data_IF_187113334947
#
_entry.id   IF_187113334947
#
_cell.length_a   1.000
_cell.length_b   1.000
_cell.length_c   1.000
_cell.angle_alpha   90.00
_cell.angle_beta   90.00
_cell.angle_gamma   90.00
#
_symmetry.space_group_name_H-M   'P 1'
#
loop_
_entity.id
_entity.type
_entity.pdbx_description
1 polymer ?
#
# COMPACT_ATOMS: atom_id res chain seq x y z
N UNK A 1 -3.11 37.51 19.51
CA UNK A 1 -3.83 36.89 20.74
C UNK A 1 -2.71 35.55 21.14
N UNK A 2 -2.56 35.63 22.27
CA UNK A 2 -1.75 34.42 22.99
C UNK A 2 -2.04 33.11 22.78
N UNK A 3 -1.24 32.62 22.29
CA UNK A 3 -1.24 31.06 22.45
C UNK A 3 -1.18 30.59 23.35
N UNK A 4 -2.40 30.25 24.06
CA UNK A 4 -2.53 29.50 25.13
C UNK A 4 -1.70 27.96 24.75
N UNK A 5 -0.82 27.86 25.03
CA UNK A 5 -0.25 26.57 24.96
C UNK A 5 -1.28 25.52 25.24
N UNK A 6 -1.55 24.53 24.07
CA UNK A 6 -2.49 23.42 24.08
C UNK A 6 -2.05 22.51 25.16
N UNK A 7 -2.89 22.25 25.98
CA UNK A 7 -2.39 21.54 27.64
C UNK A 7 -2.52 20.31 26.81
N UNK A 8 -1.72 19.69 26.91
CA UNK A 8 -2.71 17.97 26.47
C UNK A 8 -2.12 17.52 27.70
N UNK A 9 -3.05 16.15 28.00
CA UNK A 9 -2.17 15.50 28.74
C UNK A 9 -0.95 14.45 28.47
N UNK A 10 -0.30 13.97 29.95
CA UNK A 10 0.80 13.25 29.61
C UNK A 10 0.20 11.68 28.17
N UNK A 11 0.76 11.14 27.31
CA UNK A 11 0.78 10.11 26.69
C UNK A 11 0.73 8.84 27.17
N UNK A 12 -0.45 8.20 27.54
CA UNK A 12 -0.28 6.81 28.11
C UNK A 12 0.94 5.94 27.59
N UNK A 13 1.61 5.47 28.61
CA UNK A 13 3.02 4.45 28.63
C UNK A 13 2.58 3.50 27.73
N UNK A 14 1.65 2.85 27.86
CA UNK A 14 1.69 1.80 26.47
C UNK A 14 1.28 2.26 24.91
N UNK A 15 0.92 3.63 24.81
CA UNK A 15 1.31 3.96 23.36
C UNK A 15 2.18 4.32 22.93
N UNK A 16 3.09 5.18 24.28
CA UNK A 16 4.79 5.37 23.83
C UNK A 16 5.59 4.74 23.79
N UNK A 17 5.39 3.21 24.44
CA UNK A 17 6.22 2.30 24.70
C UNK A 17 5.95 1.48 23.15
N UNK A 18 4.25 1.18 22.98
CA UNK A 18 4.36 0.23 21.66
C UNK A 18 4.52 1.55 19.93
N UNK A 19 4.70 2.52 20.15
CA UNK A 19 4.90 3.13 18.65
C UNK A 19 6.40 3.78 18.82
N UNK A 20 6.95 3.23 20.08
CA UNK A 20 8.40 3.14 20.06
C UNK A 20 8.76 2.30 19.42
N UNK A 21 8.75 1.04 19.72
CA UNK A 21 9.08 -0.55 19.44
C UNK A 21 8.59 -0.47 18.03
N UNK A 22 7.83 -0.42 17.50
CA UNK A 22 6.86 -0.16 16.21
C UNK A 22 8.09 0.69 15.14
N UNK A 23 8.89 1.82 15.78
CA UNK A 23 9.72 2.65 14.75
C UNK A 23 11.16 1.92 15.22
N UNK A 24 11.21 0.94 15.63
CA UNK A 24 12.89 0.82 16.04
C UNK A 24 13.10 -0.11 14.94
N UNK A 25 14.38 -0.12 14.56
CA UNK A 25 14.64 -1.35 13.53
C UNK A 25 15.19 -2.51 14.10
N UNK A 26 14.72 -3.42 13.48
CA UNK A 26 15.05 -4.50 13.83
C UNK A 26 16.40 -5.53 14.32
N UNK A 27 16.41 -5.51 15.17
CA UNK A 27 17.49 -6.19 15.89
C UNK A 27 17.83 -7.56 15.48
N UNK A 28 18.46 -8.01 14.70
CA UNK A 28 19.01 -9.90 14.46
C UNK A 28 19.47 -10.77 16.01
N UNK A 29 18.36 -11.09 17.03
CA UNK A 29 18.96 -11.71 18.29
C UNK A 29 18.29 -13.03 17.70
N UNK A 30 19.30 -14.15 17.98
CA UNK A 30 19.53 -15.48 17.65
C UNK A 30 18.60 -16.56 18.57
N UNK A 31 17.08 -16.63 18.25
CA UNK A 31 16.03 -17.08 19.01
C UNK A 31 15.89 -17.22 20.30
N UNK A 32 15.97 -16.18 20.83
CA UNK A 32 15.78 -16.23 22.37
C UNK A 32 14.99 -14.74 22.55
N UNK A 33 13.91 -15.48 23.17
CA UNK A 33 12.42 -14.76 23.66
C UNK A 33 12.85 -13.59 24.34
N UNK A 34 13.37 -12.60 24.02
CA UNK A 34 13.18 -11.60 24.59
C UNK A 34 12.28 -10.85 25.37
N UNK A 35 11.55 -11.52 26.74
CA UNK A 35 10.76 -10.98 27.13
C UNK A 35 11.18 -9.54 27.91
N UNK A 36 10.94 -8.37 26.99
CA UNK A 36 11.50 -6.73 27.64
C UNK A 36 11.27 -6.87 29.39
N UNK A 37 12.39 -7.01 30.51
CA UNK A 37 12.18 -6.99 31.60
C UNK A 37 11.87 -5.04 31.73
N UNK A 38 11.00 -4.63 31.34
CA UNK A 38 11.12 -2.84 32.17
C UNK A 38 11.65 -3.56 33.38
N UNK A 39 12.42 -2.73 34.22
CA UNK A 39 12.82 -2.58 35.48
C UNK A 39 12.10 -2.56 36.41
N UNK A 40 11.82 -3.47 37.60
CA UNK A 40 10.82 -3.41 38.37
C UNK A 40 10.96 -2.20 39.53
N UNK A 41 9.95 -1.08 39.44
CA UNK A 41 9.57 -0.25 40.11
C UNK A 41 9.02 -1.07 41.41
N UNK A 42 9.64 -1.19 42.18
CA UNK A 42 9.19 -1.55 43.52
C UNK A 42 8.59 -0.48 44.56
N UNK A 43 7.40 -0.46 43.92
CA UNK A 43 6.31 0.30 44.73
C UNK A 43 4.92 0.76 44.14
N UNK A 44 4.03 0.04 44.47
CA UNK A 44 2.34 0.07 44.37
C UNK A 44 1.91 1.14 43.39
N UNK A 45 1.18 0.73 42.13
CA UNK A 45 -0.03 1.18 41.84
C UNK A 45 -1.32 -0.12 41.32
N UNK A 46 -2.31 -0.32 41.70
CA UNK A 46 -2.96 -1.29 40.45
C UNK A 46 -3.17 -0.45 39.39
N UNK A 47 -2.25 0.42 39.14
CA UNK A 47 -3.01 1.01 37.87
C UNK A 47 -1.38 0.78 36.71
N UNK A 48 -0.52 0.12 37.14
CA UNK A 48 0.86 0.27 36.63
C UNK A 48 0.69 -1.27 35.04
N UNK A 49 1.43 -0.98 34.08
CA UNK A 49 1.51 -2.06 33.30
C UNK A 49 2.37 -3.30 33.74
N UNK A 50 1.89 -4.63 33.73
CA UNK A 50 2.78 -5.48 33.78
C UNK A 50 4.28 -5.26 32.79
N UNK A 51 5.20 -5.38 33.18
CA UNK A 51 6.07 -5.46 32.69
C UNK A 51 6.49 -5.94 31.16
N UNK A 52 5.50 -7.14 31.01
CA UNK A 52 5.76 -7.81 30.16
C UNK A 52 4.30 -8.09 28.98
N UNK A 53 3.71 -6.93 28.61
CA UNK A 53 2.62 -6.79 27.35
C UNK A 53 3.16 -6.45 26.78
N UNK A 54 4.33 -6.31 26.19
CA UNK A 54 4.68 -6.07 24.43
C UNK A 54 6.11 -6.93 24.52
N UNK A 55 6.15 -8.03 23.22
CA UNK A 55 7.58 -8.95 23.39
C UNK A 55 8.52 -8.10 22.18
N UNK A 56 9.45 -8.15 22.18
CA UNK A 56 9.96 -7.90 21.32
C UNK A 56 11.21 -9.19 20.58
N UNK A 57 10.97 -9.54 19.37
CA UNK A 57 12.16 -10.79 19.13
C UNK A 57 12.49 -11.07 17.93
N UNK A 58 13.71 -10.42 17.62
CA UNK A 58 13.96 -10.34 16.62
C UNK A 58 13.20 -9.08 15.45
N UNK A 59 13.03 -9.79 14.62
CA UNK A 59 12.15 -9.16 13.65
C UNK A 59 10.31 -8.68 14.06
N UNK A 60 9.84 -9.29 14.75
CA UNK A 60 8.60 -9.71 15.61
C UNK A 60 8.24 -9.05 16.70
N UNK A 61 7.06 -8.05 16.63
CA UNK A 61 6.58 -7.86 18.12
C UNK A 61 5.55 -8.52 18.26
N UNK A 62 5.27 -8.69 19.40
CA UNK A 62 4.08 -9.44 20.03
C UNK A 62 3.42 -9.17 21.17
N UNK A 63 1.73 -8.65 21.34
CA UNK A 63 1.18 -8.33 22.60
C UNK A 63 0.60 -9.18 23.20
N UNK A 64 0.68 -9.31 24.60
CA UNK A 64 0.88 -10.86 25.32
C UNK A 64 -1.17 -10.63 25.52
N UNK A 65 -1.93 -11.63 24.91
CA UNK A 65 -2.90 -11.95 25.30
C UNK A 65 -3.67 -11.28 26.04
N UNK A 66 -3.43 -11.53 27.63
CA UNK A 66 -3.94 -11.16 28.58
C UNK A 66 -4.14 -9.94 29.38
N UNK A 67 -2.96 -9.17 28.37
CA UNK A 67 -3.16 -7.59 28.51
C UNK A 67 -3.85 -6.77 27.23
N UNK A 68 -4.35 -7.71 26.17
CA UNK A 68 -5.03 -7.00 24.99
C UNK A 68 -6.48 -6.06 25.12
N UNK A 69 -6.99 -6.86 25.83
CA UNK A 69 -8.42 -6.37 26.54
C UNK A 69 -8.18 -4.54 26.87
N UNK A 70 -7.63 -4.70 27.97
CA UNK A 70 -7.01 -3.49 28.46
C UNK A 70 -6.17 -2.82 27.70
N UNK A 71 -5.00 -3.22 27.08
CA UNK A 71 -4.43 -2.48 26.06
C UNK A 71 -5.15 -1.53 24.60
N UNK A 72 -6.18 -2.65 24.33
CA UNK A 72 -7.38 -1.58 23.41
C UNK A 72 -8.14 -0.31 23.92
N UNK A 73 -8.65 -0.80 25.25
CA UNK A 73 -9.54 0.22 25.96
C UNK A 73 -8.49 1.32 26.03
N UNK A 74 -7.05 1.65 26.32
CA UNK A 74 -6.70 2.74 26.61
C UNK A 74 -6.46 3.40 25.52
N UNK A 75 -5.44 2.13 24.10
CA UNK A 75 -5.25 2.82 22.82
C UNK A 75 -6.64 3.51 22.30
N UNK A 76 -7.66 2.85 22.47
CA UNK A 76 -9.03 3.65 22.08
C UNK A 76 -9.48 5.11 23.08
N UNK A 77 -8.87 5.21 24.37
CA UNK A 77 -9.39 6.13 25.32
C UNK A 77 -8.38 7.13 24.64
N UNK A 78 -6.96 6.70 24.82
CA UNK A 78 -6.11 8.21 24.49
C UNK A 78 -6.32 8.56 23.02
N UNK A 79 -6.88 7.81 21.96
CA UNK A 79 -7.13 8.57 20.27
C UNK A 79 -8.56 9.08 20.61
N UNK A 80 -9.31 8.74 21.52
CA UNK A 80 -10.61 9.29 21.25
C UNK A 80 -10.16 11.08 22.25
N UNK A 81 -9.82 11.05 23.06
CA UNK A 81 -9.17 12.08 23.72
C UNK A 81 -8.87 12.95 23.25
N UNK A 82 -7.58 12.65 22.09
CA UNK A 82 -7.01 13.95 21.31
C UNK A 82 -7.75 13.89 19.85
N UNK A 83 -8.50 12.80 19.35
CA UNK A 83 -9.23 13.37 18.38
C UNK A 83 -10.19 14.30 19.05
N UNK A 84 -10.64 14.78 20.03
CA UNK A 84 -11.44 16.06 20.21
C UNK A 84 -10.81 17.71 20.13
N UNK A 85 -9.56 17.28 20.49
CA UNK A 85 -8.69 18.41 20.17
C UNK A 85 -8.06 18.32 18.65
N UNK A 86 -7.99 17.75 17.94
CA UNK A 86 -7.26 17.77 16.72
C UNK A 86 -8.76 17.70 15.86
N UNK A 87 -9.97 17.58 16.12
CA UNK A 87 -11.06 18.02 14.83
C UNK A 87 -11.23 19.38 15.68
N UNK A 88 -10.96 20.05 16.75
CA UNK A 88 -10.92 21.51 17.17
C UNK A 88 -10.03 22.34 16.26
N UNK A 89 -8.34 22.10 16.24
CA UNK A 89 -8.06 22.51 15.43
C UNK A 89 -8.08 22.49 13.71
N UNK A 90 -8.22 21.69 13.55
CA UNK A 90 -8.53 21.44 12.10
C UNK A 90 -9.61 22.42 11.48
N UNK A 91 -10.67 22.60 12.28
CA UNK A 91 -11.45 23.65 11.43
C UNK A 91 -10.64 25.13 11.74
N UNK A 92 -9.91 25.52 12.58
CA UNK A 92 -9.44 26.64 13.11
C UNK A 92 -8.43 26.82 11.15
N UNK A 93 -7.66 25.97 11.37
CA UNK A 93 -6.77 25.96 10.10
C UNK A 93 -7.53 26.70 8.59
N UNK A 94 -8.36 26.67 8.47
CA UNK A 94 -9.15 26.74 7.21
C UNK A 94 -9.48 28.57 7.31
N UNK A 95 -9.40 29.23 8.26
CA UNK A 95 -9.70 30.77 8.43
C UNK A 95 -8.43 31.57 8.02
N UNK A 96 -7.03 30.46 7.92
CA UNK A 96 -5.44 31.00 8.13
C UNK A 96 -5.29 31.98 6.56
N UNK A 97 -4.08 33.19 6.62
CA UNK A 97 -3.32 33.12 5.56
C UNK A 97 -1.88 32.63 5.02
N UNK A 98 -1.40 31.85 4.34
CA UNK A 98 -0.36 31.25 4.15
C UNK A 98 0.83 31.20 5.25
N UNK A 99 1.11 32.71 5.34
CA UNK A 99 2.24 33.03 5.93
C UNK A 99 1.99 32.14 7.52
N UNK A 100 0.82 32.51 8.27
CA UNK A 100 -0.19 32.21 9.13
C UNK A 100 -0.26 30.63 9.52
N UNK A 101 -0.60 29.90 8.46
CA UNK A 101 -0.76 28.46 8.57
C UNK A 101 0.81 27.90 9.00
N UNK A 102 1.79 28.03 8.14
CA UNK A 102 3.37 27.59 8.42
C UNK A 102 3.00 27.39 10.16
N UNK A 103 3.33 28.58 10.89
CA UNK A 103 3.44 28.88 11.72
C UNK A 103 2.70 28.23 12.79
N UNK A 104 1.64 28.19 12.07
CA UNK A 104 0.24 27.18 12.84
C UNK A 104 0.31 25.89 12.75
N UNK A 105 0.98 25.72 11.77
CA UNK A 105 1.14 24.08 11.50
C UNK A 105 2.25 23.56 12.27
N UNK A 106 3.51 24.18 12.69
CA UNK A 106 4.74 24.13 13.52
C UNK A 106 4.12 23.71 15.15
N UNK A 107 2.64 24.85 15.29
CA UNK A 107 2.58 24.59 16.79
C UNK A 107 1.56 23.33 17.12
N UNK A 108 1.20 22.82 15.78
CA UNK A 108 0.31 21.21 15.81
C UNK A 108 0.95 20.11 15.72
N UNK A 109 2.53 20.44 15.11
CA UNK A 109 3.39 18.92 14.88
C UNK A 109 3.04 17.94 16.42
N UNK A 110 3.16 18.73 17.77
CA UNK A 110 3.52 17.74 18.58
C UNK A 110 1.80 17.00 18.74
N UNK A 111 0.68 17.57 18.42
CA UNK A 111 -0.59 16.87 18.37
C UNK A 111 -0.48 15.84 17.28
N UNK A 112 -0.48 16.26 16.15
CA UNK A 112 -0.36 15.92 14.99
C UNK A 112 0.50 14.40 15.07
N UNK A 113 1.76 14.26 15.51
CA UNK A 113 2.92 13.62 15.98
C UNK A 113 2.02 12.18 17.07
N UNK A 114 1.10 13.19 17.85
CA UNK A 114 0.58 12.14 18.69
C UNK A 114 -0.73 11.31 18.44
N UNK A 115 -1.44 12.21 17.27
CA UNK A 115 -2.59 11.60 17.08
C UNK A 115 -1.83 10.44 15.93
N UNK A 116 -0.85 10.81 15.11
CA UNK A 116 -0.26 9.41 14.10
C UNK A 116 0.16 8.22 15.27
N UNK A 117 0.02 8.05 16.48
CA UNK A 117 1.27 7.06 17.01
C UNK A 117 -0.05 6.48 17.73
N UNK A 118 -1.05 7.44 18.52
CA UNK A 118 -2.79 6.54 19.07
C UNK A 118 -3.27 6.16 17.58
N UNK A 119 -3.11 6.50 16.45
CA UNK A 119 -3.85 5.75 15.84
C UNK A 119 -3.26 4.44 14.93
N UNK A 120 -1.75 4.93 14.98
CA UNK A 120 -0.83 3.51 15.20
C UNK A 120 -1.14 2.52 16.03
N UNK A 121 -1.06 2.38 17.26
CA UNK A 121 -1.37 1.78 18.62
C UNK A 121 -3.26 1.11 18.38
N UNK A 122 -4.15 1.84 17.97
CA UNK A 122 -5.15 1.56 17.87
C UNK A 122 -5.59 0.74 16.58
N UNK A 123 -4.92 0.91 15.31
CA UNK A 123 -4.89 0.12 14.11
C UNK A 123 -4.84 -1.11 13.68
N UNK A 124 -3.29 -1.51 15.13
CA UNK A 124 -2.84 -2.63 15.15
C UNK A 124 -3.58 -3.55 16.10
N UNK A 125 -4.49 -2.88 16.68
CA UNK A 125 -6.02 -4.09 17.34
C UNK A 125 -7.05 -3.63 16.27
N UNK A 126 -7.26 -2.90 15.90
CA UNK A 126 -8.51 -2.74 15.45
C UNK A 126 -8.44 -1.92 13.98
N UNK A 127 -7.82 -3.06 13.25
CA UNK A 127 -7.45 -2.56 11.74
C UNK A 127 -8.87 -2.10 10.93
N UNK A 128 -9.85 -2.35 11.24
CA UNK A 128 -11.24 -1.73 10.57
C UNK A 128 -11.94 -0.56 11.25
N UNK A 129 -11.27 0.37 12.11
CA UNK A 129 -11.92 1.74 12.24
C UNK A 129 -11.52 2.94 11.66
N UNK A 130 -12.47 2.74 10.55
CA UNK A 130 -12.74 3.59 9.81
C UNK A 130 -12.52 5.37 9.83
N UNK A 131 -12.71 5.61 11.34
CA UNK A 131 -12.62 6.82 11.76
C UNK A 131 -11.39 7.12 12.26
N UNK A 132 -10.65 6.02 12.82
CA UNK A 132 -8.82 6.20 13.03
C UNK A 132 -7.94 6.19 11.97
N UNK A 133 -8.78 5.40 10.41
CA UNK A 133 -8.26 5.90 8.85
C UNK A 133 -8.38 7.12 8.46
N UNK A 134 -9.30 7.82 8.62
CA UNK A 134 -9.90 9.03 8.34
C UNK A 134 -9.00 10.04 8.64
N UNK A 135 -9.14 10.30 9.95
CA UNK A 135 -8.17 10.88 11.33
C UNK A 135 -6.32 10.60 10.59
N UNK A 136 -6.25 9.77 10.13
CA UNK A 136 -4.66 8.88 9.97
C UNK A 136 -4.41 10.01 8.24
N UNK A 137 -5.31 9.86 7.88
CA UNK A 137 -5.77 10.48 6.22
C UNK A 137 -4.90 11.92 6.50
N UNK A 138 -5.88 12.25 7.60
CA UNK A 138 -6.05 14.19 7.74
C UNK A 138 -4.36 14.47 8.26
N UNK A 139 -3.62 13.77 9.21
CA UNK A 139 -2.64 13.67 9.72
C UNK A 139 -1.37 13.62 8.54
N UNK A 140 -1.13 12.78 8.05
CA UNK A 140 -0.72 12.33 6.59
C UNK A 140 -0.66 13.56 6.07
N UNK A 141 -1.20 14.12 5.25
CA UNK A 141 -2.21 15.46 4.52
C UNK A 141 -1.15 16.77 5.37
N UNK A 142 -1.19 16.85 6.90
CA UNK A 142 -0.89 17.40 7.46
C UNK A 142 0.76 17.75 7.33
N UNK A 143 1.64 16.01 7.67
CA UNK A 143 2.84 16.20 7.36
C UNK A 143 3.60 16.22 6.41
N UNK A 144 2.52 15.57 4.81
CA UNK A 144 3.27 16.08 3.93
C UNK A 144 2.90 16.94 3.07
N UNK A 145 2.55 18.44 3.34
CA UNK A 145 1.86 19.87 3.07
C UNK A 145 3.69 20.51 2.34
N UNK A 146 4.52 19.89 3.48
CA UNK A 146 6.20 20.47 3.12
C UNK A 146 6.27 19.01 2.15
N UNK A 147 6.91 19.13 0.54
CA UNK A 147 6.90 18.63 -0.25
C UNK A 147 8.43 17.86 0.26
N UNK A 148 9.24 18.50 0.73
CA UNK A 148 10.77 17.86 0.89
C UNK A 148 10.76 16.33 1.93
N UNK A 149 9.27 16.32 2.35
CA UNK A 149 9.49 15.28 3.06
C UNK A 149 8.49 13.94 2.83
N UNK A 150 7.83 14.57 1.93
CA UNK A 150 6.37 13.79 1.48
C UNK A 150 6.94 12.47 1.61
N UNK A 151 7.33 12.10 0.19
CA UNK A 151 8.10 10.77 0.09
C UNK A 151 8.45 9.94 1.13
N UNK A 152 9.47 10.37 1.93
CA UNK A 152 9.83 9.97 3.26
C UNK A 152 8.19 9.06 3.90
N UNK A 153 7.62 10.18 4.38
CA UNK A 153 6.20 9.75 5.25
C UNK A 153 5.26 8.42 4.53
N UNK A 154 5.12 8.93 2.91
CA UNK A 154 4.33 7.45 2.43
C UNK A 154 5.15 6.11 2.69
N UNK A 155 6.02 6.63 2.40
CA UNK A 155 7.05 5.29 2.82
C UNK A 155 7.34 3.87 4.06
N UNK A 156 7.00 5.35 5.00
CA UNK A 156 6.64 5.10 6.76
C UNK A 156 5.51 4.67 6.56
N UNK A 157 4.54 4.91 5.93
CA UNK A 157 3.27 4.55 5.84
C UNK A 157 2.45 3.21 5.25
N UNK A 158 3.65 3.05 4.30
CA UNK A 158 3.45 1.94 3.65
C UNK A 158 4.16 1.02 4.42
N UNK A 159 5.31 1.48 5.13
CA UNK A 159 5.69 0.43 6.00
C UNK A 159 5.37 -0.39 7.07
N UNK A 160 4.25 0.68 7.78
CA UNK A 160 3.07 0.73 8.93
C UNK A 160 1.92 -0.27 8.42
N UNK A 161 1.43 -0.01 6.94
CA UNK A 161 0.39 -0.72 6.72
C UNK A 161 1.41 -2.41 6.41
N UNK A 162 2.47 -2.58 6.18
CA UNK A 162 3.07 -3.76 5.83
C UNK A 162 2.92 -4.95 6.84
N UNK A 163 3.60 -4.06 8.17
CA UNK A 163 3.35 -4.78 9.59
C UNK A 163 1.86 -5.48 9.93
N UNK A 164 0.71 -4.37 9.55
CA UNK A 164 -0.61 -4.44 9.50
C UNK A 164 -1.05 -5.92 8.49
N UNK A 165 -0.47 -5.81 7.76
CA UNK A 165 -0.54 -7.03 6.88
C UNK A 165 -0.24 -8.36 7.24
N UNK A 166 0.45 -7.89 8.21
CA UNK A 166 1.20 -9.93 8.75
C UNK A 166 -0.04 -10.44 9.51
N UNK A 167 -0.68 -9.68 9.77
CA UNK A 167 -2.01 -10.15 10.82
C UNK A 167 -3.65 -9.91 10.45
N UNK A 168 -3.63 -8.67 9.66
CA UNK A 168 -4.72 -8.28 9.36
C UNK A 168 -4.72 -7.88 7.52
N UNK A 169 -4.62 -8.87 6.78
CA UNK A 169 -4.24 -8.92 5.30
C UNK A 169 -5.94 -8.83 4.75
N UNK A 170 -6.67 -9.15 5.32
CA UNK A 170 -7.70 -8.81 5.21
C UNK A 170 -9.10 -7.95 5.71
N UNK A 171 -8.25 -6.68 6.03
CA UNK A 171 -9.07 -5.75 6.44
C UNK A 171 -9.17 -5.02 5.33
N UNK A 172 -10.03 -4.68 4.88
CA UNK A 172 -10.58 -3.44 3.78
C UNK A 172 -10.13 -1.78 3.61
N UNK A 173 -10.29 -1.51 5.14
CA UNK A 173 -10.29 -0.14 5.52
C UNK A 173 -8.20 -0.21 5.12
N UNK A 174 -7.71 -0.97 5.57
CA UNK A 174 -6.04 -0.86 5.12
C UNK A 174 -5.72 -1.00 3.70
N UNK A 175 -6.42 -1.67 2.75
CA UNK A 175 -6.48 -1.57 1.43
C UNK A 175 -6.77 -0.38 1.01
N UNK A 176 -7.77 0.19 1.18
CA UNK A 176 -8.16 1.74 0.68
C UNK A 176 -7.52 2.79 1.10
N UNK A 177 -6.49 2.57 2.63
CA UNK A 177 -5.52 3.67 2.43
C UNK A 177 -4.41 3.29 1.95
N UNK A 178 -4.01 1.66 2.01
CA UNK A 178 -2.62 1.51 0.88
C UNK A 178 -2.85 1.92 -0.45
N UNK A 179 -3.86 2.15 -1.29
CA UNK A 179 -4.40 2.59 -2.26
C UNK A 179 -4.01 4.36 -2.41
N UNK A 180 -4.56 5.08 -1.16
CA UNK A 180 -4.65 6.08 -0.99
C UNK A 180 -2.79 6.58 -1.17
N UNK A 181 -2.15 6.20 -0.30
CA UNK A 181 -1.02 6.55 0.11
C UNK A 181 -0.20 5.95 -1.18
N UNK A 182 -0.28 4.67 -1.84
CA UNK A 182 0.64 4.50 -3.03
C UNK A 182 0.32 5.15 -3.96
N UNK A 183 -1.10 6.04 -4.21
CA UNK A 183 -0.83 6.91 -5.18
C UNK A 183 -0.31 8.31 -5.21
N UNK A 184 -0.60 8.66 -4.03
CA UNK A 184 0.15 9.85 -3.57
C UNK A 184 1.82 9.76 -3.53
N UNK A 185 2.48 8.43 -3.58
CA UNK A 185 3.77 8.34 -3.68
C UNK A 185 3.90 8.22 -5.60
N UNK A 186 2.94 7.76 -6.04
CA UNK A 186 3.20 7.95 -7.19
C UNK A 186 3.12 9.33 -8.31
N UNK A 187 2.27 9.96 -7.47
CA UNK A 187 2.23 11.38 -8.06
C UNK A 187 3.25 11.89 -7.46
N UNK A 188 4.31 12.13 -6.73
CA UNK A 188 5.18 13.04 -6.23
C UNK A 188 6.15 12.53 -7.50
N UNK A 189 6.55 11.53 -8.97
CA UNK A 189 7.35 11.38 -9.59
C UNK A 189 6.93 12.47 -10.68
N UNK A 190 5.83 12.83 -10.93
CA UNK A 190 5.64 13.97 -12.06
C UNK A 190 5.43 15.46 -11.65
N UNK A 191 6.12 15.36 -10.01
CA UNK A 191 6.27 16.79 -9.07
C UNK A 191 7.61 17.50 -9.54
N UNK A 192 7.59 18.73 -9.97
CA UNK A 192 6.23 19.94 -9.86
C UNK A 192 5.72 20.12 -11.18
N UNK A 193 6.19 19.48 -12.33
CA UNK A 193 6.87 20.10 -13.72
C UNK A 193 5.12 19.58 -14.58
N UNK A 194 4.15 18.38 -13.41
CA UNK A 194 3.08 17.64 -14.31
C UNK A 194 3.73 16.61 -15.11
N UNK A 195 4.55 15.97 -15.17
CA UNK A 195 5.46 15.32 -16.18
C UNK A 195 6.52 14.79 -15.67
N UNK A 196 6.37 13.37 -16.13
CA UNK A 196 8.25 12.73 -15.80
C UNK A 196 8.72 12.86 -17.25
N UNK A 197 9.83 13.24 -17.00
CA UNK A 197 10.62 13.73 -18.08
C UNK A 197 11.59 12.72 -18.65
N UNK A 198 12.16 12.48 -17.50
CA UNK A 198 13.79 11.59 -17.09
C UNK A 198 13.73 10.13 -17.22
N UNK A 199 14.39 9.37 -18.10
CA UNK A 199 14.61 7.69 -17.87
C UNK A 199 14.45 7.02 -16.11
N UNK A 200 15.48 7.87 -15.83
CA UNK A 200 15.65 8.12 -14.00
C UNK A 200 14.59 7.77 -13.70
N UNK A 201 13.34 8.69 -14.09
CA UNK A 201 12.33 9.01 -12.71
C UNK A 201 11.70 8.09 -13.08
N UNK A 202 11.31 7.33 -14.67
CA UNK A 202 10.37 6.14 -14.95
C UNK A 202 10.92 4.94 -14.41
N UNK A 203 12.07 4.79 -14.81
CA UNK A 203 13.07 3.55 -13.57
C UNK A 203 12.78 3.43 -12.17
N UNK A 204 13.00 4.78 -11.82
CA UNK A 204 13.00 4.32 -10.36
C UNK A 204 10.91 4.02 -9.65
N UNK A 205 10.27 5.17 -10.67
CA UNK A 205 8.45 4.86 -10.64
C UNK A 205 8.22 2.99 -10.77
N UNK A 206 9.02 2.53 -12.10
CA UNK A 206 8.58 1.16 -12.19
C UNK A 206 9.10 0.01 -11.06
N UNK A 207 10.61 0.31 -10.36
CA UNK A 207 10.88 -0.38 -9.56
C UNK A 207 9.66 -0.13 -7.85
N UNK A 208 9.24 0.80 -7.95
CA UNK A 208 8.01 1.39 -6.37
C UNK A 208 7.04 0.63 -7.01
N UNK A 209 6.32 0.33 -8.26
CA UNK A 209 5.57 -0.38 -8.68
C UNK A 209 5.71 -2.06 -8.51
N UNK A 210 7.14 -2.50 -8.87
CA UNK A 210 7.48 -3.70 -8.72
C UNK A 210 7.64 -4.22 -7.49
N UNK A 211 8.01 -3.19 -6.31
CA UNK A 211 7.71 -3.48 -5.15
C UNK A 211 6.59 -3.11 -4.65
N UNK A 212 5.64 -2.81 -5.36
CA UNK A 212 4.13 -2.78 -4.47
C UNK A 212 3.57 -4.21 -5.11
N UNK A 213 4.34 -4.91 -6.07
CA UNK A 213 3.81 -5.89 -6.67
C UNK A 213 4.42 -7.47 -6.12
N UNK A 214 5.20 -7.18 -5.42
CA UNK A 214 5.91 -8.34 -4.24
C UNK A 214 5.23 -8.07 -3.08
N UNK A 215 4.77 -7.22 -2.72
CA UNK A 215 4.17 -7.23 -1.30
C UNK A 215 2.70 -7.77 -1.89
N UNK A 216 1.85 -8.05 -2.82
CA UNK A 216 0.38 -8.50 -3.29
C UNK A 216 0.61 -9.66 -3.70
N UNK A 217 2.04 -10.53 -4.26
CA UNK A 217 2.14 -11.55 -4.07
C UNK A 217 2.47 -12.19 -2.48
N UNK A 218 3.37 -11.90 -1.88
CA UNK A 218 3.52 -12.07 -0.52
C UNK A 218 2.67 -12.44 0.02
N UNK A 219 1.20 -11.34 0.19
CA UNK A 219 0.54 -11.55 1.06
C UNK A 219 -0.86 -12.60 0.22
N UNK A 220 -0.63 -12.75 -1.25
CA UNK A 220 -1.36 -14.18 -1.31
C UNK A 220 -0.71 -15.21 -1.41
N UNK A 221 0.61 -15.42 -1.14
CA UNK A 221 1.05 -16.83 -0.68
C UNK A 221 1.10 -17.19 0.72
N UNK A 222 1.04 -15.67 1.17
CA UNK A 222 0.88 -16.63 2.94
C UNK A 222 -0.12 -16.38 3.54
N UNK A 223 -1.57 -16.11 2.59
CA UNK A 223 -3.23 -15.61 2.85
C UNK A 223 -3.85 -15.88 1.70
N UNK A 224 -4.21 -17.38 1.18
CA UNK A 224 -4.67 -18.27 -0.21
C UNK A 224 -6.14 -17.26 -0.47
N UNK A 225 -6.04 -17.17 -1.80
CA UNK A 225 -7.41 -16.32 -2.39
C UNK A 225 -7.68 -15.07 -1.82
N UNK A 226 -6.65 -14.49 -1.21
CA UNK A 226 -6.85 -13.23 -0.72
C UNK A 226 -6.91 -12.35 -1.90
N UNK A 227 -8.14 -11.91 -2.34
CA UNK A 227 -8.77 -11.26 -3.13
C UNK A 227 -9.03 -9.24 -2.59
N UNK A 228 -8.44 -8.60 -2.29
CA UNK A 228 -7.84 -8.05 -1.48
C UNK A 228 -6.65 -7.41 -1.75
N UNK A 229 -5.51 -8.77 -2.51
CA UNK A 229 -4.02 -8.41 -2.64
C UNK A 229 -4.30 -8.24 -3.81
N UNK A 230 -5.28 -9.23 -4.73
CA UNK A 230 -5.13 -9.30 -6.48
C UNK A 230 -6.01 -8.53 -6.86
N UNK A 231 -7.28 -7.47 -5.89
CA UNK A 231 -7.43 -6.15 -6.37
C UNK A 231 -6.70 -5.10 -5.96
N UNK A 232 -5.51 -5.00 -5.53
CA UNK A 232 -4.73 -4.14 -5.02
C UNK A 232 -3.50 -4.10 -6.46
N UNK A 233 -3.25 -5.28 -6.73
CA UNK A 233 -2.48 -5.31 -7.24
C UNK A 233 -2.90 -5.12 -8.77
N UNK A 234 -4.33 -5.48 -9.09
CA UNK A 234 -5.10 -4.55 -10.07
C UNK A 234 -4.87 -2.99 -10.02
N UNK A 235 -5.42 -2.84 -9.30
CA UNK A 235 -5.18 -1.08 -8.66
C UNK A 235 -3.44 -0.63 -9.82
N UNK A 236 -3.14 -1.71 -8.94
CA UNK A 236 -1.23 -0.88 -9.24
C UNK A 236 -1.15 -1.25 -10.54
N UNK A 237 -1.49 -2.06 -11.25
CA UNK A 237 -1.61 -2.14 -12.72
C UNK A 237 -1.84 -0.96 -13.48
N UNK A 238 -3.51 -0.86 -13.26
CA UNK A 238 -4.01 0.42 -13.94
C UNK A 238 -3.76 1.56 -13.62
N UNK A 239 -2.81 2.17 -11.67
CA UNK A 239 -2.48 2.89 -11.94
C UNK A 239 -1.08 3.60 -12.62
N UNK A 240 -0.04 2.30 -13.34
CA UNK A 240 1.11 2.18 -13.83
C UNK A 240 0.68 2.88 -15.17
N UNK A 241 -0.99 2.06 -15.69
CA UNK A 241 -1.25 2.52 -17.29
C UNK A 241 -1.56 4.21 -16.92
N UNK A 242 -2.38 4.68 -16.01
CA UNK A 242 -3.26 5.92 -16.70
C UNK A 242 -2.03 6.72 -15.93
N UNK A 243 -0.78 6.64 -15.00
CA UNK A 243 0.14 7.40 -15.42
C UNK A 243 1.23 7.33 -16.59
N UNK A 244 1.42 6.72 -16.95
CA UNK A 244 1.82 6.70 -18.40
C UNK A 244 1.14 7.22 -19.66
N UNK A 245 -0.24 7.21 -19.36
CA UNK A 245 -1.59 7.52 -20.49
C UNK A 245 -1.39 9.11 -20.08
N UNK A 246 -1.40 9.21 -19.01
CA UNK A 246 -1.47 10.97 -18.54
C UNK A 246 -0.63 12.08 -18.88
N UNK A 247 0.61 10.94 -18.46
CA UNK A 247 2.47 11.54 -19.37
C UNK A 247 2.07 12.16 -20.65
N UNK A 248 2.00 11.13 -21.29
CA UNK A 248 1.83 11.15 -22.72
C UNK A 248 1.03 12.24 -23.28
N UNK A 249 -0.05 12.48 -23.02
CA UNK A 249 -1.35 12.95 -23.08
C UNK A 249 -0.89 14.57 -22.60
N UNK A 250 -0.03 14.85 -21.28
CA UNK A 250 0.77 16.06 -20.52
C UNK A 250 1.95 16.93 -21.71
N UNK A 251 3.03 15.69 -22.00
CA UNK A 251 4.09 15.95 -22.78
C UNK A 251 3.77 16.55 -24.03
N UNK A 252 3.08 16.68 -24.64
CA UNK A 252 2.45 16.55 -26.04
C UNK A 252 3.30 15.74 -26.96
N UNK A 253 2.77 16.09 -28.60
CA UNK A 253 3.38 15.15 -29.54
C UNK A 253 5.28 15.28 -29.87
N UNK A 254 5.66 15.72 -28.85
CA UNK A 254 7.21 15.70 -28.94
C UNK A 254 8.10 15.08 -27.91
N UNK A 255 7.31 14.79 -26.75
CA UNK A 255 7.86 14.40 -25.53
C UNK A 255 8.61 12.76 -26.08
N UNK A 256 9.49 12.22 -25.28
CA UNK A 256 10.26 10.93 -25.37
C UNK A 256 9.20 9.67 -24.53
N UNK A 257 8.92 8.66 -25.59
CA UNK A 257 7.74 8.00 -25.33
C UNK A 257 8.94 6.98 -24.17
N UNK A 258 9.58 7.27 -23.52
CA UNK A 258 10.98 6.47 -22.46
C UNK A 258 9.85 5.50 -21.48
N UNK A 259 8.79 5.97 -20.98
CA UNK A 259 7.81 4.77 -20.11
C UNK A 259 7.64 3.92 -20.86
N UNK A 260 7.01 3.76 -22.28
CA UNK A 260 6.48 2.95 -23.09
C UNK A 260 7.15 1.36 -22.73
N UNK A 261 8.75 1.22 -23.20
CA UNK A 261 9.40 -0.36 -23.06
C UNK A 261 8.92 -0.54 -21.66
N UNK A 262 9.07 0.23 -20.08
CA UNK A 262 9.27 0.24 -19.32
C UNK A 262 7.80 -0.13 -18.76
N UNK A 263 6.53 0.54 -19.39
CA UNK A 263 5.16 -0.21 -19.11
C UNK A 263 4.80 -1.74 -19.88
N UNK A 264 5.51 -1.61 -20.84
CA UNK A 264 5.13 -3.13 -22.02
C UNK A 264 5.38 -3.89 -21.33
N UNK A 265 7.17 -4.51 -20.25
CA UNK A 265 7.59 -5.01 -19.80
C UNK A 265 7.18 -5.60 -18.65
N UNK A 266 6.68 -4.42 -17.75
CA UNK A 266 5.57 -4.51 -16.82
C UNK A 266 4.72 -5.54 -16.75
N UNK A 267 4.10 -5.14 -17.86
CA UNK A 267 2.56 -5.58 -17.82
C UNK A 267 2.57 -6.85 -18.86
N UNK A 268 3.50 -7.40 -19.61
CA UNK A 268 3.63 -8.61 -20.14
C UNK A 268 4.48 -9.41 -19.16
N UNK A 269 5.73 -9.14 -18.15
CA UNK A 269 5.33 -9.96 -17.42
C UNK A 269 4.52 -10.32 -16.02
N UNK A 270 3.51 -8.95 -15.72
CA UNK A 270 2.59 -9.82 -15.13
C UNK A 270 1.51 -10.68 -15.79
N UNK A 271 1.45 -10.61 -17.11
CA UNK A 271 0.24 -11.20 -17.61
C UNK A 271 1.15 -12.70 -17.71
N UNK A 272 2.46 -12.86 -17.77
CA UNK A 272 3.37 -14.38 -18.09
C UNK A 272 3.42 -14.80 -16.88
N UNK A 273 3.24 -14.29 -15.52
CA UNK A 273 3.37 -14.87 -14.95
C UNK A 273 1.79 -15.82 -14.00
N UNK A 274 0.71 -15.38 -14.79
CA UNK A 274 -0.61 -15.55 -14.25
C UNK A 274 -0.36 -17.60 -14.15
N UNK A 275 -0.24 -17.98 -15.54
CA UNK A 275 -0.10 -19.29 -15.55
C UNK A 275 0.94 -20.07 -14.90
N UNK A 276 1.99 -19.86 -14.35
CA UNK A 276 2.85 -20.50 -13.80
C UNK A 276 1.97 -20.17 -12.08
N UNK A 277 2.02 -19.26 -12.16
CA UNK A 277 0.94 -18.95 -10.54
C UNK A 277 0.04 -20.16 -10.41
N UNK A 278 -1.46 -19.82 -11.41
CA UNK A 278 -2.26 -20.73 -11.62
C UNK A 278 -2.17 -22.10 -11.41
N UNK A 279 -0.46 -22.70 -12.05
CA UNK A 279 -0.14 -24.36 -11.75
C UNK A 279 0.31 -24.80 -10.15
N UNK A 280 0.51 -23.65 -9.78
CA UNK A 280 0.89 -23.87 -8.41
C UNK A 280 -0.35 -23.64 -7.24
N UNK A 281 -1.26 -22.58 -7.47
CA UNK A 281 -2.77 -22.21 -6.85
C UNK A 281 -3.86 -22.87 -7.97
N UNK A 282 -4.14 -24.02 -8.01
CA UNK A 282 -5.36 -24.34 -9.20
C UNK A 282 -6.91 -23.78 -8.80
N UNK A 283 -6.77 -23.49 -7.47
CA UNK A 283 -8.06 -22.68 -7.26
C UNK A 283 -7.80 -21.38 -6.84
N UNK A 284 -7.27 -20.80 -7.17
CA UNK A 284 -7.20 -18.93 -7.06
C UNK A 284 -7.96 -18.38 -8.25
N UNK A 285 -9.34 -18.34 -8.26
CA UNK A 285 -9.75 -17.62 -9.11
C UNK A 285 -9.52 -16.16 -9.41
N UNK A 286 -9.22 -15.05 -8.34
CA UNK A 286 -8.42 -13.86 -7.92
C UNK A 286 -7.71 -13.63 -8.90
N UNK A 287 -6.21 -14.60 -9.18
CA UNK A 287 -5.38 -14.43 -9.80
C UNK A 287 -5.86 -14.82 -11.38
N UNK A 288 -6.72 -15.43 -11.57
CA UNK A 288 -7.56 -15.99 -12.95
C UNK A 288 -7.91 -14.49 -13.91
N UNK A 289 -9.05 -13.21 -12.50
CA UNK A 289 -9.13 -12.43 -12.96
C UNK A 289 -8.54 -12.02 -13.17
N UNK A 290 -7.50 -11.66 -12.49
CA UNK A 290 -6.68 -10.50 -12.82
C UNK A 290 -5.56 -10.71 -13.85
N UNK A 291 -5.34 -12.08 -14.07
CA UNK A 291 -4.44 -12.04 -15.03
C UNK A 291 -5.50 -11.77 -16.76
N UNK A 292 -6.84 -11.84 -16.39
CA UNK A 292 -7.63 -11.43 -17.95
C UNK A 292 -7.44 -9.74 -18.02
N UNK A 293 -7.04 -9.37 -16.58
CA UNK A 293 -7.96 -7.97 -16.87
C UNK A 293 -6.06 -6.92 -17.39
N UNK A 294 -5.07 -7.78 -16.77
CA UNK A 294 -3.64 -7.39 -16.76
C UNK A 294 -3.30 -7.46 -18.64
N UNK A 295 -4.15 -8.82 -18.66
CA UNK A 295 -3.98 -8.87 -20.66
C UNK A 295 -4.85 -7.72 -21.10
N UNK A 296 -6.47 -7.44 -20.74
CA UNK A 296 -6.83 -6.63 -21.39
C UNK A 296 -5.94 -4.74 -21.84
N UNK A 297 -5.45 -4.70 -20.25
CA UNK A 297 -4.49 -3.55 -20.32
C UNK A 297 -3.11 -3.69 -20.81
N UNK A 298 -2.84 -4.38 -21.51
CA UNK A 298 -1.23 -4.70 -22.39
C UNK A 298 -1.82 -4.87 -23.77
N UNK A 299 -3.25 -5.69 -24.43
CA UNK A 299 -3.92 -5.12 -25.63
C UNK A 299 -4.06 -4.14 -25.88
N UNK A 300 -4.79 -3.11 -24.75
CA UNK A 300 -5.27 -1.91 -24.96
C UNK A 300 -4.12 -0.96 -24.85
N UNK A 301 -2.90 -1.17 -24.27
CA UNK A 301 -1.74 -0.54 -24.53
C UNK A 301 -0.75 -0.40 -25.83
N UNK A 302 -0.76 -1.88 -26.30
CA UNK A 302 -0.17 -1.99 -27.41
C UNK A 302 -0.81 -1.86 -28.89
N UNK A 303 -2.57 -1.94 -28.58
CA UNK A 303 -3.20 -1.56 -29.69
C UNK A 303 -2.85 -0.15 -30.18
N UNK A 304 -2.83 1.05 -29.38
CA UNK A 304 -2.66 2.27 -29.75
C UNK A 304 -1.86 2.57 -30.53
N UNK A 305 -2.22 3.72 -31.14
CA UNK A 305 -1.78 4.93 -32.08
C UNK A 305 -0.04 4.91 -31.39
N UNK A 306 -0.07 5.28 -30.25
CA UNK A 306 0.74 5.83 -29.47
C UNK A 306 1.70 4.62 -29.02
N UNK A 307 0.93 3.67 -28.82
CA UNK A 307 1.24 2.51 -27.88
C UNK A 307 2.71 1.22 -28.17
N UNK A 308 3.23 0.70 -27.75
CA UNK A 308 4.56 0.03 -27.96
C UNK A 308 4.05 -1.77 -28.02
N UNK A 309 4.49 -2.40 -28.88
CA UNK A 309 4.38 -3.76 -28.83
C UNK A 309 5.41 -4.72 -28.35
N UNK A 310 6.49 -4.09 -27.90
CA UNK A 310 7.94 -4.41 -27.82
C UNK A 310 8.89 -4.62 -29.02
N UNK A 311 10.08 -4.88 -29.10
CA UNK A 311 10.77 -5.04 -30.42
C UNK A 311 11.10 -5.45 -31.36
N UNK A 312 9.24 -6.61 -31.18
CA UNK A 312 8.87 -7.08 -32.47
C UNK A 312 8.51 -5.94 -34.01
N UNK A 313 8.85 -6.93 -35.13
CA UNK A 313 8.12 -6.52 -36.55
C UNK A 313 7.12 -6.29 -36.99
N UNK A 314 6.24 -7.46 -35.74
CA UNK A 314 5.08 -7.31 -36.18
C UNK A 314 4.16 -6.11 -36.23
N UNK A 315 3.04 -5.85 -36.92
CA UNK A 315 2.29 -5.04 -37.21
C UNK A 315 1.21 -5.32 -35.83
N UNK A 316 0.54 -3.98 -34.82
CA UNK A 316 -0.10 -4.41 -33.34
C UNK A 316 -0.83 -5.10 -33.61
N UNK A 317 -2.01 -5.62 -34.77
CA UNK A 317 -2.81 -6.14 -34.45
C UNK A 317 -2.18 -7.39 -34.61
N UNK A 318 -1.36 -8.42 -35.82
CA UNK A 318 -0.69 -9.33 -35.51
C UNK A 318 -0.13 -9.48 -34.52
N UNK A 319 0.28 -8.52 -33.75
CA UNK A 319 0.87 -8.81 -32.40
C UNK A 319 0.26 -9.14 -31.05
N UNK A 320 -1.06 -8.67 -31.36
CA UNK A 320 -2.07 -8.96 -30.22
C UNK A 320 -2.75 -9.92 -30.46
N UNK A 321 -2.88 -11.02 -31.51
CA UNK A 321 -3.60 -11.89 -32.07
C UNK A 321 -2.41 -13.22 -31.87
N UNK A 322 -0.87 -13.20 -32.06
CA UNK A 322 0.05 -13.59 -31.68
C UNK A 322 0.05 -13.79 -29.80
N UNK A 323 -0.18 -12.90 -29.23
CA UNK A 323 0.05 -12.64 -27.59
C UNK A 323 -1.38 -13.83 -26.99
N UNK A 324 -2.56 -13.42 -27.69
CA UNK A 324 -3.23 -13.82 -27.04
C UNK A 324 -3.30 -15.82 -27.79
N UNK A 325 -3.15 -15.56 -28.84
CA UNK A 325 -3.12 -17.24 -29.18
C UNK A 325 -2.29 -18.15 -28.60
N UNK A 326 -0.81 -17.48 -28.29
CA UNK A 326 -0.05 -18.13 -27.85
C UNK A 326 -0.24 -18.69 -25.92
N UNK A 327 -1.47 -17.72 -25.62
CA UNK A 327 -2.10 -17.80 -24.18
C UNK A 327 -2.77 -18.74 -24.09
N UNK A 328 -3.65 -18.69 -25.79
CA UNK A 328 -4.95 -19.97 -25.89
C UNK A 328 -4.10 -21.54 -25.65
N UNK A 329 -2.71 -21.05 -26.51
CA UNK A 329 -1.56 -22.28 -26.74
C UNK A 329 -1.12 -22.82 -25.31
N UNK A 330 -1.11 -22.30 -24.65
CA UNK A 330 -0.29 -22.41 -23.36
C UNK A 330 -1.43 -23.17 -22.76
N UNK A 331 -2.75 -22.21 -22.18
CA UNK A 331 -3.79 -22.87 -21.33
C UNK A 331 -3.75 -24.37 -21.73
N UNK A 332 -3.82 -24.83 -22.75
CA UNK A 332 -4.63 -26.02 -23.01
C UNK A 332 -3.60 -27.33 -22.64
N UNK A 333 -2.03 -26.92 -22.49
CA UNK A 333 -1.40 -27.82 -21.96
C UNK A 333 -1.65 -27.74 -20.21
N UNK A 334 -1.74 -26.74 -19.83
CA UNK A 334 -2.58 -26.42 -18.28
C UNK A 334 -3.75 -27.33 -18.18
N UNK A 335 -4.48 -27.37 -19.37
CA UNK A 335 -5.80 -28.17 -18.87
C UNK A 335 -5.47 -29.62 -19.18
N UNK A 336 -4.61 -30.10 -20.00
CA UNK A 336 -3.84 -31.60 -19.56
C UNK A 336 -3.40 -32.38 -17.68
N UNK A 337 -3.30 -31.35 -17.61
CA UNK A 337 -2.62 -32.04 -15.98
C UNK A 337 -4.01 -31.51 -15.29
N UNK A 338 -4.64 -30.43 -14.83
CA UNK A 338 -6.07 -30.27 -13.98
C UNK A 338 -6.92 -30.06 -14.83
N UNK A 339 -7.60 -31.36 -15.70
CA UNK A 339 -8.87 -31.17 -15.94
C UNK A 339 -10.13 -30.84 -15.18
N UNK A 340 -9.89 -30.88 -14.00
CA UNK A 340 -11.00 -30.61 -13.23
C UNK A 340 -11.29 -29.31 -12.41
N UNK A 341 -10.11 -28.59 -12.76
CA UNK A 341 -9.85 -27.30 -11.95
C UNK A 341 -10.65 -26.10 -12.70
N UNK A 342 -12.24 -25.49 -12.31
CA UNK A 342 -12.87 -24.92 -12.94
C UNK A 342 -11.64 -23.38 -13.15
N UNK A 343 -10.94 -23.21 -12.32
CA UNK A 343 -9.96 -21.94 -12.44
C UNK A 343 -9.24 -21.67 -13.90
N UNK A 344 -9.02 -23.09 -14.42
CA UNK A 344 -8.14 -23.25 -15.52
C UNK A 344 -9.26 -22.69 -16.85
N UNK A 345 -10.35 -23.48 -16.86
CA UNK A 345 -11.19 -23.35 -17.76
C UNK A 345 -11.66 -21.72 -17.47
N UNK A 346 -11.59 -21.49 -16.45
CA UNK A 346 -11.98 -19.66 -16.33
C UNK A 346 -11.07 -19.21 -17.04
N UNK A 347 -10.09 -18.85 -16.79
CA UNK A 347 -8.73 -18.08 -17.46
C UNK A 347 -8.92 -18.53 -18.56
N UNK A 348 -8.79 -19.78 -19.45
CA UNK A 348 -9.08 -19.82 -21.05
C UNK A 348 -10.03 -19.50 -21.70
N UNK A 349 -10.88 -19.06 -20.72
CA UNK A 349 -12.41 -18.40 -21.15
C UNK A 349 -12.01 -16.83 -21.60
N UNK A 350 -11.92 -16.16 -20.46
CA UNK A 350 -11.44 -14.62 -20.03
C UNK A 350 -10.78 -14.25 -21.51
N UNK A 351 -9.16 -15.24 -21.49
CA UNK A 351 -8.52 -14.95 -22.69
C UNK A 351 -8.79 -14.87 -23.82
N UNK A 352 -10.10 -16.19 -24.10
CA UNK A 352 -11.07 -16.29 -25.35
C UNK A 352 -12.15 -15.44 -25.54
N UNK A 353 -12.53 -14.78 -24.62
CA UNK A 353 -12.90 -13.49 -24.71
C UNK A 353 -12.61 -12.04 -24.91
N UNK A 354 -11.62 -12.04 -24.86
CA UNK A 354 -10.68 -11.06 -25.07
C UNK A 354 -9.91 -11.38 -26.68
N UNK A 355 -10.22 -12.44 -27.69
CA UNK A 355 -9.56 -12.29 -28.47
C UNK A 355 -10.33 -12.53 -29.47
N UNK A 356 -12.17 -12.69 -28.95
CA UNK A 356 -13.29 -12.23 -29.82
C UNK A 356 -13.32 -10.53 -29.75
N UNK A 357 -13.23 -9.81 -28.67
CA UNK A 357 -13.28 -8.26 -28.76
C UNK A 357 -12.49 -7.82 -29.81
N UNK A 358 -11.15 -8.51 -29.82
CA UNK A 358 -10.26 -7.56 -30.48
C UNK A 358 -9.69 -8.10 -32.19
N UNK A 359 -10.73 -9.09 -32.55
CA UNK A 359 -10.77 -9.45 -34.02
C UNK A 359 -12.20 -8.91 -34.45
#
# INVERSE_FOLDING_TARGET
QKTEKMSMHPQPEPVSVLAHLVKEEPKPTGLEIAILHIEEDNGGDLDTYPTNAFAKVGVHLGINGSDLPRLARDFQREYKSLRSLFKAEDYCMLDHTEEGADLYRENLRPLITRIRDATTCLLLVCPDNSTAWADRRRVVLNLTADENHAVGIYKEELTFINLLFTQHSKAPSSWAYRKWIFGRLIDQFSKPHGVIDTEHQWTELFERIKEEVRVCISVAEHFPKNYYSWTHRNFVSRLAYQTWSTNVLNAGTGASNSGSHLLFNFLEDEVNRIEPWLMNHVSDHSAAHYGAEVLGLLLTFGLRDDGYTGDTSLPAQEWGLSLIGNILASSRTAFEHFQFHEVIWIWRRLCGCLFFENN
#
